data_IF_836399151508
#
_entry.id   IF_836399151508
#
_cell.length_a   1.000
_cell.length_b   1.000
_cell.length_c   1.000
_cell.angle_alpha   90.00
_cell.angle_beta   90.00
_cell.angle_gamma   90.00
#
_symmetry.space_group_name_H-M   'P 1'
#
loop_
_entity.id
_entity.type
_entity.pdbx_description
1 polymer ?
#
# COMPACT_ATOMS: atom_id res chain seq x y z
N UNK A 1 1.59 2.84 21.16
CA UNK A 1 2.09 3.88 20.96
C UNK A 1 0.48 4.66 21.07
N UNK A 2 -0.13 3.91 22.66
CA UNK A 2 -1.54 4.25 23.09
C UNK A 2 -1.93 5.67 23.34
N UNK A 3 -0.86 6.64 23.44
CA UNK A 3 -1.59 7.83 23.94
C UNK A 3 -1.32 8.42 22.25
N UNK A 4 -1.12 8.25 21.05
CA UNK A 4 -1.49 8.89 19.59
C UNK A 4 -2.51 9.22 19.59
N UNK A 5 -2.87 10.47 19.17
CA UNK A 5 -3.97 10.64 18.35
C UNK A 5 -3.86 10.46 16.74
N UNK A 6 -4.35 9.80 16.20
CA UNK A 6 -4.42 9.57 14.40
C UNK A 6 -5.68 10.00 13.63
N UNK A 7 -5.35 10.92 12.69
CA UNK A 7 -6.31 11.49 12.16
C UNK A 7 -6.42 11.52 10.56
N UNK A 8 -7.55 10.89 10.00
CA UNK A 8 -7.66 10.65 8.35
C UNK A 8 -8.36 11.63 8.00
N UNK A 9 -7.75 12.59 6.66
CA UNK A 9 -8.81 13.62 6.29
C UNK A 9 -8.67 13.14 4.93
N UNK A 10 -10.02 12.74 4.92
CA UNK A 10 -10.50 11.64 3.60
C UNK A 10 -10.77 10.43 3.58
N UNK A 11 -11.79 10.01 3.76
CA UNK A 11 -12.09 8.35 4.29
C UNK A 11 -12.18 7.67 2.95
N UNK A 12 -11.60 7.68 1.90
CA UNK A 12 -11.95 6.92 0.79
C UNK A 12 -11.38 4.98 0.60
N UNK A 13 -11.38 4.63 -0.66
CA UNK A 13 -10.62 3.22 -0.64
C UNK A 13 -9.38 3.14 0.39
N UNK A 14 -8.44 3.87 -0.16
CA UNK A 14 -7.21 3.82 0.75
C UNK A 14 -7.53 4.36 1.85
N UNK A 15 -7.93 5.53 2.30
CA UNK A 15 -7.87 6.01 3.97
C UNK A 15 -8.37 5.04 4.53
N UNK A 16 -9.73 4.26 4.68
CA UNK A 16 -10.67 3.49 4.78
C UNK A 16 -9.70 2.18 5.29
N UNK A 17 -8.92 1.45 4.31
CA UNK A 17 -8.03 0.22 4.39
C UNK A 17 -7.25 0.64 5.18
N UNK A 18 -6.03 1.80 5.13
CA UNK A 18 -4.98 1.74 6.27
C UNK A 18 -5.54 2.10 7.67
N UNK A 19 -6.70 3.08 7.29
CA UNK A 19 -7.42 3.68 8.67
C UNK A 19 -7.24 1.74 9.56
N UNK A 20 -8.34 1.12 9.19
CA UNK A 20 -8.87 -0.04 9.73
C UNK A 20 -7.44 -1.12 9.73
N UNK A 21 -6.71 -1.47 9.08
CA UNK A 21 -5.51 -1.86 9.00
C UNK A 21 -4.88 -1.89 10.37
N UNK A 22 -4.08 -0.14 10.40
CA UNK A 22 -3.78 0.08 11.76
C UNK A 22 -4.80 -0.12 13.02
N UNK A 23 -6.04 -0.35 13.02
CA UNK A 23 -6.96 -0.51 13.98
C UNK A 23 -6.92 -1.43 14.78
N UNK A 24 -6.42 -2.71 13.58
CA UNK A 24 -6.68 -4.06 13.74
C UNK A 24 -5.74 -4.34 14.26
N UNK A 25 -4.46 -4.08 14.39
CA UNK A 25 -3.17 -4.33 14.74
C UNK A 25 -2.99 -3.67 16.39
N UNK A 26 -4.26 -2.87 17.18
CA UNK A 26 -3.77 -2.53 17.98
C UNK A 26 -3.04 -1.62 18.55
N UNK A 27 -2.01 -1.24 17.57
CA UNK A 27 -0.42 -0.02 18.47
C UNK A 27 -1.10 1.30 18.98
N UNK A 28 -2.49 1.71 18.30
CA UNK A 28 -3.07 2.63 18.70
C UNK A 28 -4.49 2.21 19.08
N UNK A 29 -5.28 2.69 20.19
CA UNK A 29 -6.52 1.79 20.33
C UNK A 29 -7.84 2.86 20.08
N UNK A 30 -8.75 2.38 19.24
CA UNK A 30 -9.74 2.66 18.25
C UNK A 30 -10.24 4.29 18.73
N UNK A 31 -10.19 4.47 20.15
CA UNK A 31 -11.23 5.83 19.67
C UNK A 31 -9.97 6.62 20.30
N UNK A 32 -8.75 6.48 19.41
CA UNK A 32 -7.32 7.64 19.39
C UNK A 32 -7.40 7.60 17.77
N UNK A 33 -8.15 6.89 17.13
CA UNK A 33 -8.47 7.29 15.73
C UNK A 33 -9.47 7.83 15.08
N UNK A 34 -9.30 8.73 15.05
CA UNK A 34 -10.22 9.75 13.80
C UNK A 34 -10.16 9.56 12.64
N UNK A 35 -11.61 10.20 11.52
CA UNK A 35 -11.17 10.30 10.54
C UNK A 35 -12.42 11.47 10.04
N UNK A 36 -12.29 12.32 9.08
CA UNK A 36 -12.91 13.01 8.56
C UNK A 36 -13.59 12.64 6.78
N UNK A 37 -14.57 12.94 6.33
CA UNK A 37 -15.42 12.33 5.34
C UNK A 37 -16.41 13.26 4.83
N UNK A 38 -16.86 13.71 3.52
CA UNK A 38 -18.27 14.21 2.93
C UNK A 38 -19.41 13.29 3.71
N UNK A 39 -19.21 12.17 4.01
CA UNK A 39 -20.09 11.70 4.64
C UNK A 39 -19.84 10.68 5.70
N UNK A 40 -20.39 10.71 6.74
CA UNK A 40 -20.26 9.72 7.76
C UNK A 40 -20.40 8.24 7.36
N UNK A 41 -19.31 7.17 7.43
CA UNK A 41 -19.12 5.81 7.18
C UNK A 41 -19.01 4.84 7.94
N UNK A 42 -19.68 3.28 7.56
CA UNK A 42 -19.96 2.80 8.56
C UNK A 42 -18.76 1.98 9.06
N UNK A 43 -18.28 2.72 10.43
CA UNK A 43 -16.87 2.34 10.95
C UNK A 43 -16.72 2.40 12.66
N UNK A 44 -15.97 1.64 13.28
CA UNK A 44 -15.88 2.35 14.75
C UNK A 44 -15.35 3.19 14.90
N UNK A 45 -14.41 3.65 14.23
CA UNK A 45 -13.47 4.63 14.21
C UNK A 45 -14.39 6.20 14.75
N UNK A 46 -14.05 7.41 14.96
CA UNK A 46 -14.26 8.08 15.46
C UNK A 46 -14.45 9.34 14.53
N UNK A 47 -15.52 9.49 14.01
CA UNK A 47 -15.92 10.56 12.98
C UNK A 47 -15.96 12.09 13.24
N UNK A 48 -15.32 12.67 12.64
CA UNK A 48 -14.83 13.88 13.15
C UNK A 48 -16.05 14.79 11.69
N UNK A 49 -17.41 15.36 12.43
CA UNK A 49 -18.17 16.45 11.29
C UNK A 49 -17.35 17.48 11.57
N UNK A 50 -16.82 17.94 9.81
CA UNK A 50 -17.03 19.56 9.96
C UNK A 50 -18.33 19.43 9.06
N UNK A 51 -18.69 20.83 8.86
CA UNK A 51 -19.73 21.30 8.03
C UNK A 51 -19.53 21.78 6.46
N UNK A 52 -18.03 21.44 5.95
CA UNK A 52 -17.44 22.30 5.32
C UNK A 52 -16.98 20.67 4.16
N UNK A 53 -17.35 21.00 2.76
CA UNK A 53 -16.82 20.13 1.92
C UNK A 53 -15.34 19.94 2.13
N UNK A 54 -14.38 19.35 1.79
CA UNK A 54 -12.98 19.14 1.52
C UNK A 54 -13.01 18.31 0.38
N UNK A 55 -13.08 18.77 -0.58
CA UNK A 55 -12.86 18.81 -2.16
C UNK A 55 -11.35 18.82 -2.51
N UNK A 56 -10.90 18.27 -3.05
CA UNK A 56 -9.02 18.40 -3.49
C UNK A 56 -8.36 18.34 -2.25
N UNK A 57 -6.73 17.54 -1.82
CA UNK A 57 -6.45 17.44 -1.49
C UNK A 57 -5.61 19.10 -0.87
N UNK A 58 -5.28 19.94 -1.15
CA UNK A 58 -5.28 21.38 -1.69
C UNK A 58 -5.85 22.33 -0.54
N UNK A 59 -7.50 21.93 -0.53
CA UNK A 59 -8.95 22.57 0.52
C UNK A 59 -8.46 22.51 1.90
N UNK A 60 -8.08 21.12 1.81
CA UNK A 60 -8.04 20.39 3.24
C UNK A 60 -6.38 21.07 3.87
N UNK A 61 -5.57 20.90 3.05
CA UNK A 61 -4.14 21.24 3.75
C UNK A 61 -4.16 22.87 4.31
N UNK A 62 -4.72 23.57 3.37
CA UNK A 62 -4.85 24.69 3.15
C UNK A 62 -5.55 25.34 5.20
N UNK A 63 -6.72 24.38 4.76
CA UNK A 63 -7.67 24.96 6.10
C UNK A 63 -7.21 24.22 7.76
N UNK A 64 -6.01 23.17 7.36
CA UNK A 64 -5.24 22.79 8.70
C UNK A 64 -4.16 23.49 8.90
N UNK A 65 -3.66 23.98 7.67
CA UNK A 65 -2.50 24.83 8.34
C UNK A 65 -2.03 25.56 9.29
N UNK A 66 -3.05 26.06 9.83
CA UNK A 66 -2.93 27.18 11.08
C UNK A 66 -2.64 25.96 12.37
N UNK A 67 -2.79 24.81 11.95
CA UNK A 67 -3.03 24.07 12.97
C UNK A 67 -1.81 22.54 13.33
N UNK A 68 -0.79 22.90 12.06
CA UNK A 68 0.16 21.73 11.47
C UNK A 68 1.26 22.41 12.83
N UNK A 69 1.45 23.67 13.07
CA UNK A 69 2.66 23.44 14.32
C UNK A 69 2.36 22.57 14.94
N UNK A 70 3.68 21.99 15.34
CA UNK A 70 4.61 21.33 15.91
C UNK A 70 3.33 19.99 15.86
N UNK A 71 2.68 19.47 15.01
CA UNK A 71 2.36 18.24 14.50
C UNK A 71 2.96 17.55 13.56
N UNK A 72 3.19 16.11 13.19
CA UNK A 72 3.59 15.73 11.86
C UNK A 72 2.72 15.28 10.96
N UNK A 73 2.71 15.76 9.87
CA UNK A 73 1.41 15.53 8.45
C UNK A 73 2.30 14.42 7.54
N UNK A 74 1.64 13.67 7.21
CA UNK A 74 1.38 12.41 6.98
C UNK A 74 0.60 12.63 5.64
N UNK A 75 1.32 12.50 4.09
CA UNK A 75 0.31 12.28 3.09
C UNK A 75 0.69 11.03 2.64
N UNK A 76 -0.43 10.86 1.86
CA UNK A 76 -0.56 9.38 1.35
C UNK A 76 -1.48 9.70 -0.45
N UNK A 77 -1.37 11.41 -0.30
CA UNK A 77 -1.52 11.50 -2.16
C UNK A 77 -0.52 10.91 -3.26
N UNK A 78 -1.16 10.49 -4.19
CA UNK A 78 -0.23 10.00 -5.36
C UNK A 78 -0.07 11.15 -6.04
N UNK A 79 1.63 11.79 -6.44
CA UNK A 79 2.00 12.66 -7.33
C UNK A 79 1.99 14.44 -6.59
N UNK A 80 2.41 14.39 -5.13
CA UNK A 80 2.08 15.46 -4.37
C UNK A 80 3.39 15.47 -3.37
N UNK A 81 4.38 16.03 -4.39
CA UNK A 81 5.73 15.47 -3.77
C UNK A 81 6.01 16.19 -2.25
N UNK A 82 7.29 16.30 -1.78
CA UNK A 82 7.54 17.23 -0.73
C UNK A 82 7.68 18.84 -0.95
N UNK A 83 8.28 19.31 -2.45
CA UNK A 83 8.08 20.31 -2.56
C UNK A 83 6.27 20.99 -2.93
N UNK A 84 5.72 20.36 -3.69
CA UNK A 84 4.28 21.08 -3.44
C UNK A 84 3.66 21.12 -1.98
N UNK A 85 3.93 19.60 -1.53
CA UNK A 85 3.57 19.94 -0.21
C UNK A 85 4.10 21.10 1.19
N UNK A 86 5.13 21.31 0.65
CA UNK A 86 5.80 22.03 1.86
C UNK A 86 5.17 23.79 1.33
N UNK A 87 4.72 24.04 -0.02
CA UNK A 87 4.14 25.14 -0.63
C UNK A 87 2.69 24.89 -0.27
N UNK A 88 1.73 24.43 0.14
CA UNK A 88 0.68 24.23 0.66
C UNK A 88 0.28 24.41 2.37
N UNK A 89 1.51 23.75 2.31
CA UNK A 89 1.16 23.67 4.25
C UNK A 89 2.42 24.89 5.23
N UNK A 90 3.44 25.28 4.62
CA UNK A 90 4.78 26.02 4.83
C UNK A 90 5.87 25.19 4.96
N UNK A 91 6.85 25.82 4.65
CA UNK A 91 8.24 25.29 4.83
C UNK A 91 8.67 24.81 6.23
N UNK A 92 8.32 25.00 7.42
CA UNK A 92 8.09 24.49 9.02
C UNK A 92 7.38 23.36 9.03
N UNK A 93 6.65 22.87 8.01
CA UNK A 93 5.71 21.84 8.14
C UNK A 93 7.17 20.61 8.36
N UNK A 94 6.75 19.46 9.32
CA UNK A 94 6.86 18.07 9.33
C UNK A 94 6.45 17.63 8.38
N UNK A 95 6.47 16.75 7.62
CA UNK A 95 6.23 16.67 6.56
C UNK A 95 7.07 15.05 5.84
N UNK A 96 6.04 14.29 6.08
CA UNK A 96 6.43 12.57 5.50
C UNK A 96 5.42 12.31 4.12
N UNK A 97 6.06 11.84 3.18
CA UNK A 97 5.36 11.56 2.07
C UNK A 97 5.47 10.08 2.05
N UNK A 98 4.24 9.25 2.13
CA UNK A 98 4.07 7.60 2.09
C UNK A 98 3.13 7.17 0.99
N UNK A 99 3.60 6.29 0.33
CA UNK A 99 2.55 6.03 -0.50
C UNK A 99 2.53 4.22 0.01
N UNK A 100 1.19 4.28 0.57
CA UNK A 100 0.78 3.09 0.93
C UNK A 100 0.28 1.85 -0.52
N UNK A 101 -0.84 1.05 -0.07
CA UNK A 101 -1.20 0.31 -0.84
C UNK A 101 -2.29 -0.24 -0.17
N UNK A 102 -4.18 -1.25 -0.68
CA UNK A 102 -4.82 -2.06 -0.08
C UNK A 102 -4.35 -3.25 0.88
N UNK A 103 -3.31 -4.03 0.15
CA UNK A 103 -3.13 -5.20 1.35
C UNK A 103 -2.94 -4.48 2.74
N UNK A 104 -2.57 -3.47 3.24
CA UNK A 104 -2.56 -3.14 4.41
C UNK A 104 -3.93 -3.48 5.29
N UNK A 105 -5.02 -3.74 4.35
CA UNK A 105 -6.41 -4.03 5.59
C UNK A 105 -6.07 -5.62 5.96
N UNK A 106 -5.36 -6.59 5.67
CA UNK A 106 -5.44 -7.93 6.04
C UNK A 106 -3.37 -7.58 6.70
N UNK A 107 -3.16 -6.82 6.95
CA UNK A 107 -1.69 -6.31 7.45
C UNK A 107 -0.58 -6.81 6.73
N UNK A 108 -0.82 -6.93 5.32
CA UNK A 108 0.59 -7.61 4.59
C UNK A 108 0.69 -5.95 3.26
N UNK A 109 0.50 -4.93 4.01
CA UNK A 109 0.75 -4.04 3.40
C UNK A 109 2.44 -3.14 2.97
N UNK A 110 2.30 -2.91 1.70
CA UNK A 110 3.93 -2.58 1.06
C UNK A 110 3.87 -1.02 0.84
N UNK A 111 4.76 -0.17 1.53
CA UNK A 111 4.66 0.81 2.06
C UNK A 111 6.50 1.52 1.72
N UNK A 112 6.19 2.57 1.30
CA UNK A 112 7.40 2.98 0.84
C UNK A 112 7.47 4.63 1.72
N UNK A 113 8.26 5.68 1.81
CA UNK A 113 8.14 6.66 1.96
C UNK A 113 9.20 7.42 2.00
N UNK A 114 9.27 9.03 1.83
CA UNK A 114 10.33 10.17 2.25
C UNK A 114 9.55 11.04 3.10
N UNK A 115 11.39 11.78 3.41
CA UNK A 115 10.61 13.09 4.65
C UNK A 115 11.56 14.57 4.00
N UNK A 116 10.79 15.37 4.45
CA UNK A 116 11.19 16.74 4.07
C UNK A 116 12.59 16.83 5.23
N UNK A 117 13.36 17.89 5.28
CA UNK A 117 14.52 18.76 6.18
C UNK A 117 14.03 18.87 7.80
N UNK A 118 12.61 18.81 8.14
CA UNK A 118 12.12 18.92 9.38
C UNK A 118 11.53 17.69 9.87
N UNK A 119 12.09 16.84 9.59
CA UNK A 119 11.58 15.41 10.20
C UNK A 119 12.53 14.73 10.93
N UNK A 120 12.47 15.01 12.26
CA UNK A 120 13.73 14.20 12.60
C UNK A 120 13.50 12.49 13.18
N UNK A 121 14.63 12.23 13.24
CA UNK A 121 14.26 10.23 14.26
C UNK A 121 13.47 9.64 14.56
N UNK A 122 12.94 10.86 15.77
CA UNK A 122 11.82 10.27 16.54
C UNK A 122 10.29 10.07 15.77
N UNK A 123 10.32 11.58 14.70
CA UNK A 123 9.08 11.71 14.23
C UNK A 123 9.63 10.38 13.13
N UNK A 124 10.69 10.30 12.06
CA UNK A 124 10.66 8.81 11.14
C UNK A 124 9.93 7.26 11.89
N UNK A 125 10.91 6.86 13.80
CA UNK A 125 10.34 5.98 14.15
C UNK A 125 9.29 6.21 14.25
N UNK A 126 8.28 7.24 14.34
CA UNK A 126 6.83 6.96 14.43
C UNK A 126 6.27 6.98 13.56
N UNK A 127 7.03 7.08 12.59
CA UNK A 127 6.14 6.69 10.90
C UNK A 127 6.73 4.93 10.97
N UNK A 128 7.48 4.60 10.95
CA UNK A 128 7.84 3.07 11.09
C UNK A 128 7.02 2.32 11.49
N UNK A 129 7.07 2.83 13.37
CA UNK A 129 6.35 1.68 13.81
C UNK A 129 4.37 2.01 13.80
N UNK A 130 4.23 3.12 13.38
CA UNK A 130 2.77 3.23 12.50
C UNK A 130 2.39 2.31 11.21
N UNK A 131 3.18 2.75 10.35
CA UNK A 131 2.78 1.48 8.89
C UNK A 131 3.41 0.15 9.26
N UNK A 132 4.42 -0.30 10.20
CA UNK A 132 5.21 -1.88 10.52
C UNK A 132 3.82 -1.96 10.97
N UNK A 133 2.36 -1.47 11.66
CA UNK A 133 1.67 -2.62 12.11
C UNK A 133 0.66 -3.00 11.38
N UNK A 134 0.48 -3.07 10.30
CA UNK A 134 -0.04 -3.57 9.12
C UNK A 134 0.67 -3.80 7.56
N UNK A 135 1.77 -3.79 7.96
CA UNK A 135 2.88 -4.00 6.81
C UNK A 135 4.02 -4.12 6.98
N UNK A 136 5.13 -3.68 5.50
CA UNK A 136 6.14 -3.54 6.07
C UNK A 136 6.50 -2.46 5.07
N UNK A 137 7.49 -1.46 5.79
CA UNK A 137 7.64 -0.01 5.46
C UNK A 137 9.13 -0.03 5.08
N UNK A 138 9.73 1.14 4.07
CA UNK A 138 11.14 1.03 3.41
C UNK A 138 10.89 2.91 3.15
N UNK A 139 11.97 3.36 4.13
CA UNK A 139 12.74 4.96 3.21
C UNK A 139 13.29 4.86 2.20
N UNK A 140 12.99 5.50 1.03
CA UNK A 140 13.53 5.87 0.02
C UNK A 140 13.70 7.26 -0.30
N UNK A 141 14.65 7.43 -1.55
CA UNK A 141 14.70 9.05 -1.92
C UNK A 141 13.32 9.46 -2.47
N UNK A 142 13.16 10.26 -2.56
CA UNK A 142 12.03 10.82 -3.06
C UNK A 142 11.98 10.99 -4.50
N UNK A 143 13.56 11.03 -5.15
CA UNK A 143 13.05 10.38 -6.84
C UNK A 143 12.55 9.21 -7.25
N UNK A 144 12.84 7.96 -6.05
CA UNK A 144 12.82 6.68 -6.52
C UNK A 144 10.70 6.14 -6.15
N UNK A 145 10.75 7.13 -5.25
CA UNK A 145 8.51 7.68 -5.37
C UNK A 145 7.34 7.12 -6.49
N UNK A 146 8.33 7.67 -7.51
CA UNK A 146 7.06 7.43 -8.44
C UNK A 146 7.09 5.76 -9.09
N UNK A 147 8.64 5.57 -9.14
CA UNK A 147 8.86 3.72 -9.32
C UNK A 147 8.35 3.11 -8.49
N UNK A 148 8.57 3.27 -7.64
CA UNK A 148 8.14 2.63 -5.99
C UNK A 148 6.57 2.61 -5.89
N UNK A 149 5.88 3.88 -6.19
CA UNK A 149 4.29 4.04 -6.57
C UNK A 149 3.71 2.89 -7.82
N UNK A 150 4.45 2.86 -8.64
CA UNK A 150 4.23 2.21 -9.85
C UNK A 150 4.20 0.80 -9.44
N UNK A 151 5.57 0.12 -8.62
CA UNK A 151 5.44 -1.16 -7.87
C UNK A 151 4.54 -0.98 -6.70
N UNK A 152 4.28 -0.72 -6.08
CA UNK A 152 3.79 -1.08 -4.74
C UNK A 152 2.38 -0.25 -4.50
N UNK A 153 2.24 0.41 -5.01
CA UNK A 153 0.68 1.32 -4.67
C UNK A 153 0.05 0.50 -5.62
N UNK A 154 0.42 0.43 -7.04
CA UNK A 154 -0.31 -0.08 -8.23
C UNK A 154 -0.01 -1.40 -8.67
N UNK A 155 0.80 -2.20 -7.84
CA UNK A 155 0.90 -3.57 -8.31
C UNK A 155 0.37 -4.23 -7.61
N UNK A 156 -0.78 -4.35 -6.19
CA UNK A 156 -2.17 -5.04 -6.26
C UNK A 156 -3.24 -5.09 -7.17
N UNK A 157 -3.42 -4.25 -8.19
CA UNK A 157 -3.70 -4.03 -9.14
C UNK A 157 -3.42 -5.30 -10.16
N UNK A 158 -2.24 -5.62 -10.74
CA UNK A 158 -1.60 -5.91 -11.29
C UNK A 158 -1.19 -7.68 -11.37
N UNK A 159 -1.27 -8.03 -9.53
CA UNK A 159 -1.54 -9.27 -8.84
C UNK A 159 -2.81 -9.68 -8.99
N UNK A 160 -4.16 -8.93 -9.13
CA UNK A 160 -5.46 -9.28 -9.20
C UNK A 160 -5.96 -9.38 -10.61
N UNK A 161 -4.86 -8.95 -11.47
CA UNK A 161 -5.43 -9.52 -12.79
C UNK A 161 -4.92 -10.82 -13.09
N UNK A 162 -3.82 -10.83 -12.44
CA UNK A 162 -2.99 -12.19 -13.06
C UNK A 162 -3.77 -13.41 -12.58
N UNK A 163 -4.54 -12.99 -11.02
CA UNK A 163 -4.89 -14.17 -10.33
C UNK A 163 -6.62 -14.40 -11.29
N UNK A 164 -7.01 -13.20 -11.50
CA UNK A 164 -7.92 -13.42 -12.34
C UNK A 164 -7.70 -14.42 -14.13
N UNK A 165 -6.58 -13.97 -14.54
CA UNK A 165 -6.42 -14.40 -15.38
C UNK A 165 -5.79 -16.13 -15.29
N UNK A 166 -5.16 -16.62 -14.30
CA UNK A 166 -5.19 -18.22 -13.86
C UNK A 166 -6.63 -18.83 -13.87
N UNK A 167 -7.41 -18.07 -12.96
CA UNK A 167 -8.32 -18.61 -12.81
C UNK A 167 -9.35 -18.70 -13.57
N UNK A 168 -9.38 -17.94 -14.57
CA UNK A 168 -10.68 -17.95 -15.85
C UNK A 168 -9.75 -19.01 -16.71
N UNK A 169 -8.38 -18.97 -16.72
CA UNK A 169 -7.72 -20.29 -17.92
C UNK A 169 -7.96 -21.73 -17.18
N UNK A 170 -8.33 -21.63 -15.82
CA UNK A 170 -8.46 -23.26 -15.52
C UNK A 170 -10.06 -23.37 -15.30
N UNK A 171 -10.78 -22.42 -15.53
CA UNK A 171 -12.63 -22.66 -16.04
C UNK A 171 -12.75 -23.20 -17.44
N UNK A 172 -11.79 -22.48 -18.56
CA UNK A 172 -12.07 -22.53 -19.42
C UNK A 172 -11.31 -23.72 -20.08
N UNK A 173 -10.65 -24.50 -19.19
CA UNK A 173 -10.28 -25.68 -19.25
C UNK A 173 -10.83 -26.60 -18.60
N UNK A 174 -11.78 -26.73 -17.83
CA UNK A 174 -13.06 -27.66 -17.10
C UNK A 174 -12.70 -27.71 -15.86
N UNK A 175 -12.15 -27.02 -15.04
CA UNK A 175 -11.91 -26.68 -13.49
C UNK A 175 -13.01 -25.81 -13.25
N UNK A 176 -13.92 -26.43 -12.15
CA UNK A 176 -14.66 -25.29 -11.03
C UNK A 176 -13.92 -24.02 -10.79
N UNK A 177 -14.71 -22.95 -11.07
CA UNK A 177 -14.28 -21.63 -9.80
C UNK A 177 -13.52 -21.57 -9.23
N UNK A 178 -14.35 -22.18 -8.08
CA UNK A 178 -13.97 -22.69 -6.70
C UNK A 178 -12.11 -23.20 -6.61
N UNK A 179 -12.38 -24.27 -7.26
CA UNK A 179 -11.32 -25.03 -7.56
C UNK A 179 -9.74 -24.64 -8.00
N UNK A 180 -10.10 -23.59 -9.15
CA UNK A 180 -9.57 -23.10 -9.99
C UNK A 180 -8.96 -21.42 -9.02
N UNK A 181 -9.48 -21.33 -7.99
CA UNK A 181 -9.24 -20.02 -7.54
C UNK A 181 -8.70 -20.49 -6.42
N UNK A 182 -8.86 -21.60 -5.62
CA UNK A 182 -8.26 -22.52 -4.44
C UNK A 182 -6.84 -22.57 -4.68
N UNK A 183 -6.55 -23.34 -6.02
CA UNK A 183 -5.29 -23.76 -6.45
C UNK A 183 -4.54 -22.85 -7.01
N UNK A 184 -4.96 -21.12 -7.55
CA UNK A 184 -4.29 -20.40 -8.39
C UNK A 184 -3.99 -19.78 -6.75
N UNK A 185 -4.29 -19.21 -5.90
CA UNK A 185 -4.32 -18.27 -4.11
C UNK A 185 -2.78 -19.40 -3.98
N UNK A 186 -2.94 -20.48 -3.62
CA UNK A 186 -2.09 -21.70 -2.94
C UNK A 186 -1.05 -21.57 -3.83
N UNK A 187 -0.91 -21.53 -4.92
CA UNK A 187 0.43 -21.62 -6.34
C UNK A 187 1.49 -20.32 -5.28
N UNK A 188 0.29 -19.04 -5.89
CA UNK A 188 1.24 -17.88 -5.60
C UNK A 188 1.64 -17.89 -4.47
N UNK A 189 0.54 -17.91 -3.20
CA UNK A 189 1.00 -17.58 -2.01
C UNK A 189 2.40 -18.29 -1.64
N UNK A 190 2.50 -19.83 -2.52
CA UNK A 190 3.54 -20.97 -2.13
C UNK A 190 5.00 -20.68 -3.26
N UNK A 191 4.92 -19.96 -3.90
CA UNK A 191 5.88 -18.79 -4.83
C UNK A 191 6.41 -17.97 -4.25
N UNK A 192 5.59 -17.00 -3.66
CA UNK A 192 6.40 -15.95 -2.89
C UNK A 192 6.78 -16.34 -1.86
N UNK A 193 6.05 -17.56 -0.96
CA UNK A 193 7.07 -17.95 0.50
C UNK A 193 8.63 -18.63 -0.17
N UNK A 194 8.65 -19.35 -1.22
CA UNK A 194 9.79 -20.06 -1.53
C UNK A 194 10.45 -19.01 -1.88
N UNK A 195 10.79 -17.72 -2.44
CA UNK A 195 11.26 -16.67 -3.12
C UNK A 195 12.29 -16.16 -1.84
N UNK A 196 10.77 -15.63 -0.94
CA UNK A 196 11.55 -15.04 0.47
C UNK A 196 12.17 -16.02 1.64
N UNK A 197 12.22 -17.30 1.12
CA UNK A 197 12.99 -18.23 2.08
C UNK A 197 14.03 -18.79 1.76
N UNK A 198 14.20 -18.31 0.01
CA UNK A 198 15.57 -19.10 -0.40
C UNK A 198 16.54 -18.23 -0.86
N UNK A 199 18.20 -18.33 -0.84
CA UNK A 199 19.24 -17.84 -1.02
C UNK A 199 19.48 -17.66 -2.61
N UNK A 200 17.91 -18.33 -3.74
CA UNK A 200 18.41 -18.81 -4.89
C UNK A 200 18.02 -17.46 -5.31
N UNK A 201 18.40 -16.90 -6.62
CA UNK A 201 17.43 -16.00 -7.24
C UNK A 201 16.02 -16.48 -8.25
N UNK A 202 15.53 -15.72 -8.01
CA UNK A 202 14.16 -15.82 -8.68
C UNK A 202 14.40 -16.77 -10.11
N UNK A 203 14.95 -16.46 -10.68
CA UNK A 203 15.43 -16.82 -12.26
C UNK A 203 15.72 -18.74 -11.52
N UNK A 204 16.53 -18.89 -10.86
CA UNK A 204 17.09 -20.44 -10.38
C UNK A 204 15.69 -21.10 -9.91
N UNK A 205 14.63 -20.56 -8.95
CA UNK A 205 13.45 -20.73 -8.60
C UNK A 205 12.85 -21.38 -9.91
N UNK A 206 12.73 -21.02 -10.53
CA UNK A 206 12.00 -20.58 -12.34
C UNK A 206 12.67 -21.98 -12.87
N UNK A 207 13.53 -21.75 -13.15
CA UNK A 207 14.63 -22.99 -13.54
C UNK A 207 14.21 -24.86 -13.29
N UNK A 208 14.17 -24.52 -11.81
CA UNK A 208 13.86 -26.25 -11.34
C UNK A 208 13.21 -26.54 -11.25
N UNK A 209 11.93 -25.70 -11.37
CA UNK A 209 10.51 -26.44 -11.96
C UNK A 209 10.50 -26.51 -13.53
N UNK A 210 11.36 -25.99 -14.14
CA UNK A 210 11.44 -26.16 -15.63
C UNK A 210 12.37 -27.65 -16.01
N UNK A 211 11.21 -28.88 -16.04
CA UNK A 211 11.83 -30.27 -16.39
C UNK A 211 12.02 -29.63 -17.95
N UNK A 212 13.45 -30.38 -19.03
CA UNK A 212 13.35 -30.96 -20.22
C UNK A 212 12.10 -31.31 -20.88
N UNK A 213 11.22 -30.20 -21.97
CA UNK A 213 10.31 -30.99 -22.38
C UNK A 213 9.24 -31.25 -22.12
N UNK A 214 8.81 -30.77 -20.20
CA UNK A 214 7.83 -30.77 -19.57
C UNK A 214 6.76 -29.08 -19.94
N UNK A 215 5.68 -29.91 -19.15
CA UNK A 215 4.13 -28.75 -19.34
C UNK A 215 4.93 -27.43 -18.57
N UNK A 216 5.89 -27.21 -18.19
CA UNK A 216 6.15 -25.77 -17.54
C UNK A 216 6.94 -24.96 -18.14
N UNK A 217 7.64 -25.96 -19.35
CA UNK A 217 8.55 -25.03 -20.24
C UNK A 217 7.61 -25.05 -21.42
N UNK A 218 6.39 -25.04 -21.93
CA UNK A 218 5.69 -24.96 -22.77
C UNK A 218 4.56 -23.77 -22.39
N UNK A 219 4.02 -23.75 -21.05
CA UNK A 219 3.93 -22.66 -20.30
C UNK A 219 4.35 -21.58 -20.73
N UNK A 220 5.89 -21.04 -19.98
CA UNK A 220 7.05 -20.41 -20.16
C UNK A 220 7.22 -20.02 -21.38
N UNK A 221 7.57 -20.74 -22.46
CA UNK A 221 7.35 -20.49 -23.95
C UNK A 221 6.51 -19.62 -24.16
N UNK A 222 5.07 -20.11 -24.12
CA UNK A 222 4.15 -18.89 -24.43
C UNK A 222 3.96 -17.59 -24.26
N UNK A 223 4.49 -17.36 -22.68
CA UNK A 223 4.61 -16.14 -21.82
C UNK A 223 5.62 -15.40 -22.90
N UNK A 224 6.65 -16.06 -22.81
CA UNK A 224 7.53 -14.75 -23.41
C UNK A 224 7.13 -14.50 -25.13
N UNK A 225 7.04 -15.89 -25.48
CA UNK A 225 6.22 -15.43 -27.02
C UNK A 225 5.40 -14.80 -27.18
N UNK A 226 4.80 -13.95 -25.97
CA UNK A 226 3.15 -13.12 -25.86
C UNK A 226 4.38 -11.65 -25.16
N UNK A 227 5.27 -11.30 -25.22
CA UNK A 227 5.73 -10.46 -24.30
C UNK A 227 6.09 -10.53 -22.73
N UNK A 228 5.45 -11.37 -22.14
CA UNK A 228 4.89 -10.70 -20.54
C UNK A 228 6.20 -9.95 -19.79
N UNK A 229 7.64 -9.91 -19.94
CA UNK A 229 8.06 -9.60 -19.34
C UNK A 229 8.78 -8.24 -19.95
N UNK A 230 8.95 -7.64 -21.27
CA UNK A 230 9.60 -6.72 -21.70
C UNK A 230 8.65 -6.08 -22.79
N UNK A 231 7.35 -6.16 -23.09
CA UNK A 231 5.83 -6.03 -23.80
C UNK A 231 5.30 -4.93 -23.24
#
# INVERSE_FOLDING_TARGET
MEKIKLGFMGFGQMGSALANGIANSNIIKRENIYYHALSKKNTTLKYLSSNEEPDLANSVLNDIKPYLTSKLLISICGGLNIEKLEQMTGEDAKIVWVMPNTPCLVGEGAFIYCVNKNVNAVDKKRVNDIFSACGVIHEIKEKDMNIGTAISGCGPAYVYLFIESLIDAGVKNGLTRDLAKKLTLQTILGSVKMVESSDQPVQQLKDNICSPGGITAMGLFVLEKNGFKYG
#
